data_IF_486790290597
#
_entry.id   IF_486790290597
#
_cell.length_a   1.000
_cell.length_b   1.000
_cell.length_c   1.000
_cell.angle_alpha   90.00
_cell.angle_beta   90.00
_cell.angle_gamma   90.00
#
_symmetry.space_group_name_H-M   'P 1'
#
loop_
_entity.id
_entity.type
_entity.pdbx_description
1 polymer ?
#
# COMPACT_ATOMS: atom_id res chain seq x y z
N UNK A 1 17.55 -33.04 23.72
CA UNK A 1 16.58 -33.32 24.75
C UNK A 1 14.91 -32.10 24.24
N UNK A 2 14.10 -33.02 22.90
CA UNK A 2 13.60 -32.48 22.34
C UNK A 2 12.27 -33.74 21.67
N UNK A 3 12.16 -34.76 22.46
CA UNK A 3 10.93 -35.68 21.73
C UNK A 3 9.94 -35.66 22.45
N UNK A 4 9.56 -34.56 22.64
CA UNK A 4 7.95 -34.64 23.21
C UNK A 4 7.01 -33.31 22.65
N UNK A 5 6.60 -34.06 21.44
CA UNK A 5 5.04 -33.41 21.05
C UNK A 5 4.92 -34.23 19.46
N UNK A 6 4.40 -35.48 19.56
CA UNK A 6 3.20 -36.02 18.78
C UNK A 6 2.12 -36.50 19.21
N UNK A 7 1.58 -36.19 20.49
CA UNK A 7 0.22 -36.61 20.46
C UNK A 7 -0.63 -35.91 19.22
N UNK A 8 -1.57 -36.79 18.59
CA UNK A 8 -2.46 -36.17 17.73
C UNK A 8 -3.53 -35.51 17.96
N UNK A 9 -3.66 -34.61 19.19
CA UNK A 9 -4.75 -34.10 19.40
C UNK A 9 -5.28 -32.97 18.06
N UNK A 10 -6.87 -33.24 18.41
CA UNK A 10 -7.81 -32.38 17.23
C UNK A 10 -6.86 -30.77 17.07
N UNK A 11 -6.29 -30.62 15.72
CA UNK A 11 -5.79 -28.77 15.58
C UNK A 11 -7.08 -28.29 15.85
N UNK A 12 -7.51 -27.34 16.86
CA UNK A 12 -8.16 -26.18 16.99
C UNK A 12 -7.78 -25.15 15.54
N UNK A 13 -8.77 -25.42 14.41
CA UNK A 13 -8.81 -24.89 13.51
C UNK A 13 -8.92 -23.12 13.73
N UNK A 14 -9.64 -23.03 14.72
CA UNK A 14 -10.15 -21.43 14.89
C UNK A 14 -8.71 -20.31 15.44
N UNK A 15 -7.82 -21.51 16.41
CA UNK A 15 -6.92 -21.13 16.89
C UNK A 15 -5.44 -20.53 15.39
N UNK A 16 -5.74 -22.03 14.92
CA UNK A 16 -4.15 -21.74 13.67
C UNK A 16 -5.07 -20.41 12.66
N UNK A 17 -6.05 -20.25 12.44
CA UNK A 17 -6.65 -19.10 12.19
C UNK A 17 -6.50 -17.96 12.53
N UNK A 18 -6.54 -17.91 13.90
CA UNK A 18 -5.77 -16.43 14.62
C UNK A 18 -4.82 -16.54 14.94
N UNK A 19 -3.81 -17.35 14.60
CA UNK A 19 -2.20 -17.27 14.38
C UNK A 19 -2.21 -16.48 12.96
N UNK A 20 -2.88 -17.41 11.89
CA UNK A 20 -2.05 -16.96 10.38
C UNK A 20 -3.01 -15.50 10.17
N UNK A 21 -4.01 -14.76 11.20
CA UNK A 21 -4.22 -13.72 10.78
C UNK A 21 -3.68 -12.86 11.52
N UNK A 22 -2.89 -12.70 12.94
CA UNK A 22 -2.55 -11.92 13.39
C UNK A 22 -1.15 -12.04 13.15
N UNK A 23 -0.28 -13.35 12.34
CA UNK A 23 1.30 -12.87 12.18
C UNK A 23 1.62 -12.87 10.76
N UNK A 24 0.65 -12.87 10.10
CA UNK A 24 0.79 -12.86 8.87
C UNK A 24 1.46 -11.45 8.53
N UNK A 25 2.50 -11.41 7.49
CA UNK A 25 3.27 -10.47 6.78
C UNK A 25 3.02 -10.84 5.17
N UNK A 26 2.56 -9.66 4.34
CA UNK A 26 2.90 -9.61 3.25
C UNK A 26 4.23 -9.23 2.78
N UNK A 27 4.97 -9.68 1.87
CA UNK A 27 6.32 -9.86 1.53
C UNK A 27 6.43 -8.14 0.76
N UNK A 28 6.17 -6.99 0.67
CA UNK A 28 6.07 -5.85 -0.07
C UNK A 28 6.60 -5.94 -1.46
N UNK A 29 6.51 -5.71 -2.34
CA UNK A 29 7.10 -6.12 -4.11
C UNK A 29 7.98 -4.52 -4.01
N UNK A 30 9.30 -5.06 -4.41
CA UNK A 30 10.30 -3.72 -4.95
C UNK A 30 9.84 -2.71 -4.84
N UNK A 31 10.24 -1.13 -4.63
CA UNK A 31 9.84 0.28 -5.00
C UNK A 31 10.17 -0.03 -6.81
N UNK A 32 8.94 0.46 -7.27
CA UNK A 32 9.17 0.57 -9.32
C UNK A 32 8.23 -0.91 -9.71
N UNK A 33 8.06 -1.80 -8.59
CA UNK A 33 6.87 -3.21 -9.26
C UNK A 33 5.82 -2.67 -8.70
N UNK A 34 5.29 -1.80 -9.98
CA UNK A 34 3.67 -1.59 -9.47
C UNK A 34 2.85 -2.34 -9.34
N UNK A 35 2.46 -2.66 -8.13
CA UNK A 35 1.29 -3.79 -7.72
C UNK A 35 -0.17 -3.86 -8.62
N UNK A 36 -0.09 -3.05 -9.55
CA UNK A 36 -1.46 -3.12 -10.16
C UNK A 36 -0.85 -3.46 -11.58
N UNK A 37 0.58 -3.60 -12.18
CA UNK A 37 0.65 -4.11 -13.07
C UNK A 37 0.32 -6.08 -13.29
N UNK A 38 0.46 -5.95 -14.74
CA UNK A 38 -0.22 -7.34 -15.56
C UNK A 38 0.38 -8.47 -14.59
N UNK A 39 1.11 -8.16 -13.97
CA UNK A 39 2.66 -9.48 -12.99
C UNK A 39 1.96 -9.68 -11.77
N UNK A 40 0.57 -9.25 -11.61
CA UNK A 40 -0.50 -9.60 -10.60
C UNK A 40 -0.83 -10.96 -10.65
N UNK A 41 0.11 -11.79 -11.41
CA UNK A 41 -0.33 -13.47 -11.52
C UNK A 41 0.77 -14.26 -10.87
N UNK A 42 1.79 -13.34 -10.12
CA UNK A 42 2.58 -14.18 -9.11
C UNK A 42 2.06 -13.94 -7.96
N UNK A 43 1.64 -14.90 -7.02
CA UNK A 43 1.08 -14.68 -6.03
C UNK A 43 1.34 -13.79 -4.74
N UNK A 44 1.62 -12.95 -3.73
CA UNK A 44 2.10 -12.25 -3.05
C UNK A 44 2.87 -13.37 -2.21
N UNK A 45 4.25 -13.07 -1.65
CA UNK A 45 5.02 -13.40 -0.96
C UNK A 45 4.94 -13.70 0.35
N UNK A 46 4.45 -14.43 1.01
CA UNK A 46 3.94 -13.97 2.50
C UNK A 46 4.69 -15.26 3.63
N UNK A 47 4.54 -14.98 5.07
CA UNK A 47 5.02 -15.53 5.72
C UNK A 47 4.67 -15.19 7.66
N UNK A 48 4.92 -15.99 8.16
CA UNK A 48 4.51 -15.74 9.31
C UNK A 48 6.05 -14.98 10.46
N UNK A 49 5.79 -13.84 10.83
CA UNK A 49 7.00 -13.28 11.69
C UNK A 49 6.49 -12.75 12.91
N UNK A 50 5.95 -13.91 13.82
CA UNK A 50 5.64 -13.51 15.44
C UNK A 50 6.24 -12.39 15.85
N UNK A 51 7.50 -11.87 16.05
CA UNK A 51 8.02 -10.89 16.85
C UNK A 51 7.92 -9.72 15.66
N UNK A 52 7.96 -9.63 14.71
CA UNK A 52 7.45 -8.78 13.68
C UNK A 52 5.67 -7.98 13.59
N UNK A 53 5.17 -8.83 14.08
CA UNK A 53 4.06 -8.78 14.62
C UNK A 53 3.40 -7.52 15.98
N UNK A 54 4.38 -7.52 16.67
CA UNK A 54 3.99 -6.85 17.40
C UNK A 54 4.37 -5.26 17.26
N UNK A 55 4.48 -5.24 16.46
CA UNK A 55 4.49 -3.66 15.74
C UNK A 55 4.00 -3.08 15.39
N UNK A 56 3.15 -1.86 15.81
CA UNK A 56 1.66 -1.69 15.95
C UNK A 56 1.45 -0.69 14.14
N UNK A 57 0.24 -0.51 13.81
CA UNK A 57 0.01 0.17 12.64
C UNK A 57 -0.09 1.56 13.23
N UNK A 58 0.37 2.82 12.62
CA UNK A 58 -0.05 3.97 12.16
C UNK A 58 0.58 4.97 11.09
N UNK A 59 -0.35 5.78 10.69
CA UNK A 59 -0.58 6.84 9.33
C UNK A 59 0.52 8.05 9.14
N UNK A 60 1.84 7.78 10.49
CA UNK A 60 2.47 8.31 11.02
C UNK A 60 3.78 7.56 11.47
N UNK A 61 4.14 6.74 11.13
CA UNK A 61 5.22 5.84 11.23
C UNK A 61 6.44 6.28 11.73
N UNK A 62 7.05 5.71 12.46
CA UNK A 62 8.77 6.13 13.05
C UNK A 62 9.58 4.45 12.85
N UNK A 63 9.18 3.27 12.50
CA UNK A 63 10.08 2.62 11.35
C UNK A 63 9.25 2.35 10.22
N UNK A 64 10.29 1.81 9.43
CA UNK A 64 9.47 1.31 7.81
C UNK A 64 9.87 -0.23 7.86
N UNK A 65 9.40 -0.93 7.81
CA UNK A 65 9.53 -2.67 7.15
C UNK A 65 10.45 -3.11 5.89
N UNK A 66 11.01 -3.31 5.83
CA UNK A 66 11.30 -4.24 4.26
C UNK A 66 12.01 -5.65 4.77
N UNK A 67 12.36 -6.57 3.68
CA UNK A 67 12.18 -8.16 3.43
C UNK A 67 13.89 -8.10 2.92
N UNK A 68 14.77 -9.06 3.59
CA UNK A 68 15.92 -9.37 2.81
C UNK A 68 15.78 -10.91 2.93
N UNK A 69 15.33 -11.41 1.58
CA UNK A 69 14.65 -13.24 1.52
C UNK A 69 13.85 -13.31 2.82
N UNK A 70 14.06 -14.07 3.85
CA UNK A 70 12.94 -14.50 4.63
C UNK A 70 13.48 -13.32 6.08
N UNK A 71 14.22 -12.70 6.06
CA UNK A 71 14.44 -11.87 7.10
C UNK A 71 13.31 -10.77 6.57
N UNK A 72 12.49 -10.02 8.09
CA UNK A 72 12.11 -9.08 8.30
C UNK A 72 12.83 -7.56 8.88
N UNK A 73 13.04 -6.84 8.45
CA UNK A 73 14.09 -5.65 8.82
C UNK A 73 13.47 -4.54 8.89
N UNK A 74 13.38 -3.90 10.11
CA UNK A 74 12.83 -2.41 10.35
C UNK A 74 14.09 -1.52 10.65
N UNK A 75 13.45 -0.50 10.18
CA UNK A 75 14.55 1.01 10.26
C UNK A 75 13.83 1.92 10.40
N UNK A 76 14.72 2.89 11.46
CA UNK A 76 13.86 4.13 11.93
C UNK A 76 14.08 5.31 11.24
N UNK A 77 12.64 5.91 10.46
CA UNK A 77 12.81 6.50 9.83
C UNK A 77 12.48 8.39 10.23
N UNK A 78 12.62 8.63 11.86
CA UNK A 78 13.04 9.18 12.89
C UNK A 78 13.80 9.00 13.91
N UNK A 79 13.63 9.65 14.61
CA UNK A 79 14.78 10.17 16.32
C UNK A 79 13.38 9.62 16.65
N UNK A 80 13.50 8.39 17.78
CA UNK A 80 12.69 7.49 18.60
C UNK A 80 12.86 8.01 20.45
N UNK A 81 12.26 8.27 20.96
CA UNK A 81 12.07 8.95 22.54
C UNK A 81 12.33 7.24 23.48
N UNK A 82 13.20 7.45 23.94
CA UNK A 82 12.95 5.89 25.00
C UNK A 82 11.49 5.91 25.64
N UNK A 83 10.66 4.94 25.76
CA UNK A 83 9.62 4.25 26.32
C UNK A 83 8.81 4.49 24.91
N UNK A 84 8.71 5.47 23.59
CA UNK A 84 7.79 5.34 22.73
C UNK A 84 7.66 3.96 22.11
N UNK A 85 6.65 4.06 21.20
CA UNK A 85 6.15 3.07 21.11
C UNK A 85 6.38 2.53 19.38
N UNK A 86 7.13 1.55 19.21
CA UNK A 86 7.24 1.50 17.78
C UNK A 86 6.02 1.20 16.55
N UNK A 87 5.97 1.95 15.64
CA UNK A 87 5.03 1.77 14.68
C UNK A 87 5.31 2.40 13.08
N UNK A 88 4.25 0.79 12.49
CA UNK A 88 5.55 1.04 10.99
C UNK A 88 3.19 1.11 10.35
N UNK A 89 3.72 1.58 9.13
CA UNK A 89 2.54 1.36 7.83
C UNK A 89 2.28 0.00 7.04
N UNK A 90 1.04 0.03 7.38
CA UNK A 90 0.40 -1.72 7.20
C UNK A 90 -0.03 -1.38 5.80
N UNK A 91 -0.08 0.11 5.01
CA UNK A 91 -0.65 -0.01 4.10
C UNK A 91 -0.20 0.39 2.67
N UNK A 92 -0.78 0.71 1.93
CA UNK A 92 0.24 1.51 0.82
C UNK A 92 -0.66 3.34 0.52
N UNK A 93 0.70 3.63 1.22
CA UNK A 93 0.28 5.18 1.56
C UNK A 93 -0.44 6.05 0.62
N UNK A 94 -0.33 5.62 -0.65
CA UNK A 94 -0.86 5.76 -1.89
C UNK A 94 -2.33 5.45 -2.20
N UNK A 95 -2.91 4.78 -1.11
CA UNK A 95 -4.20 4.74 -1.12
C UNK A 95 -5.03 5.89 -0.40
N UNK A 96 -6.19 6.59 -1.41
CA UNK A 96 -6.89 7.17 -1.14
C UNK A 96 -7.42 6.83 0.51
N UNK A 97 -8.11 7.80 1.32
CA UNK A 97 -8.86 7.74 2.50
C UNK A 97 -9.62 6.89 2.97
N UNK A 98 -10.86 6.55 1.88
CA UNK A 98 -11.55 5.77 1.98
C UNK A 98 -11.56 4.36 2.25
N UNK A 99 -10.48 4.41 0.59
CA UNK A 99 -9.82 2.96 0.65
C UNK A 99 -9.02 2.62 1.83
N UNK A 100 -8.36 3.33 2.27
CA UNK A 100 -7.34 2.98 3.54
C UNK A 100 -7.94 2.58 4.93
N UNK A 101 -9.41 3.28 5.58
CA UNK A 101 -10.29 2.94 6.09
C UNK A 101 -10.55 1.81 5.95
N UNK A 102 -11.46 1.36 4.89
CA UNK A 102 -12.12 0.20 4.65
C UNK A 102 -10.71 -1.30 4.27
N UNK A 103 -9.67 -0.70 4.22
CA UNK A 103 -8.83 -1.96 4.31
C UNK A 103 -8.48 -2.14 5.46
N UNK A 104 -8.16 -1.26 6.36
CA UNK A 104 -7.53 -1.28 7.78
C UNK A 104 -8.73 -2.13 8.51
N UNK A 105 -10.04 -1.24 8.38
CA UNK A 105 -11.54 -2.15 8.83
C UNK A 105 -11.73 -3.54 8.37
N UNK A 106 -11.35 -3.69 7.40
CA UNK A 106 -11.52 -4.94 6.81
C UNK A 106 -10.58 -6.17 7.51
N UNK A 107 -9.44 -5.98 6.89
CA UNK A 107 -8.13 -6.91 7.49
C UNK A 107 -7.67 -7.00 8.37
N UNK A 108 -7.53 -5.64 9.03
CA UNK A 108 -6.73 -5.64 9.93
C UNK A 108 -8.03 -5.44 11.86
N UNK A 109 -9.17 -4.92 11.24
CA UNK A 109 -10.05 -4.75 12.16
C UNK A 109 -9.88 -3.54 13.23
N UNK A 110 -9.10 -2.78 12.22
CA UNK A 110 -8.49 -0.95 12.96
C UNK A 110 -9.89 -0.31 12.59
N UNK A 111 -9.57 0.54 13.31
CA UNK A 111 -10.41 1.86 12.55
C UNK A 111 -8.97 3.12 12.77
N UNK A 112 -8.99 3.41 11.03
CA UNK A 112 -8.27 4.75 10.78
C UNK A 112 -8.19 5.91 11.46
N UNK A 113 -6.80 6.46 11.70
CA UNK A 113 -6.59 7.64 12.83
C UNK A 113 -7.14 8.72 12.38
N UNK A 114 -8.03 8.91 11.08
CA UNK A 114 -8.47 10.10 10.49
C UNK A 114 -8.01 10.62 9.29
N UNK A 115 -8.62 12.25 9.32
CA UNK A 115 -8.03 12.41 8.14
C UNK A 115 -6.53 12.99 8.30
N UNK A 116 -5.42 13.10 7.36
CA UNK A 116 -4.26 13.42 7.73
C UNK A 116 -3.88 14.99 6.97
N UNK A 117 -3.04 15.64 7.06
CA UNK A 117 -3.03 16.66 6.57
C UNK A 117 -2.98 17.04 4.77
N UNK A 118 -2.70 15.74 4.45
CA UNK A 118 -2.34 15.18 3.16
C UNK A 118 -3.58 15.08 2.30
N UNK A 119 -4.51 13.97 2.89
CA UNK A 119 -5.62 13.95 2.37
C UNK A 119 -6.35 14.90 1.51
N UNK A 120 -6.76 14.33 0.23
CA UNK A 120 -7.93 15.08 -0.28
C UNK A 120 -9.36 15.33 -0.07
N UNK A 121 -9.98 15.95 -0.11
CA UNK A 121 -11.79 15.57 0.16
C UNK A 121 -12.15 14.74 -1.16
N UNK A 122 -12.96 13.84 -0.46
CA UNK A 122 -13.83 12.65 -1.56
C UNK A 122 -14.04 12.66 -2.93
N UNK A 123 -14.99 14.01 -2.43
CA UNK A 123 -15.44 15.06 -3.92
C UNK A 123 -14.25 15.16 -5.07
N UNK A 124 -12.96 15.67 -4.64
CA UNK A 124 -12.09 15.89 -5.43
C UNK A 124 -11.31 14.79 -5.98
N UNK A 125 -11.28 13.37 -5.19
CA UNK A 125 -10.81 12.27 -5.58
C UNK A 125 -11.61 11.72 -6.28
N UNK A 126 -12.73 11.98 -6.19
CA UNK A 126 -13.49 11.36 -7.18
C UNK A 126 -13.87 11.47 -8.86
N UNK A 127 -13.19 12.98 -8.56
CA UNK A 127 -13.06 13.86 -9.73
C UNK A 127 -12.13 13.61 -11.07
N UNK A 128 -10.82 13.08 -10.18
CA UNK A 128 -9.75 13.01 -10.26
C UNK A 128 -9.55 11.65 -10.87
N UNK A 129 -10.19 10.34 -10.13
CA UNK A 129 -10.31 9.14 -10.32
C UNK A 129 -10.60 9.18 -11.69
N UNK A 130 -12.40 9.07 -12.16
CA UNK A 130 -13.07 9.36 -12.91
C UNK A 130 -12.17 9.09 -14.19
N UNK A 131 -11.41 10.87 -14.30
CA UNK A 131 -10.72 11.07 -15.38
C UNK A 131 -9.42 10.34 -15.55
N UNK A 132 -8.79 9.49 -14.72
CA UNK A 132 -7.58 8.31 -15.18
C UNK A 132 -8.20 7.34 -15.49
N UNK A 133 -9.25 7.23 -15.37
CA UNK A 133 -9.66 5.46 -15.24
C UNK A 133 -10.89 5.89 -16.72
N UNK A 134 -10.64 6.79 -17.23
CA UNK A 134 -11.26 7.14 -18.72
C UNK A 134 -10.15 7.27 -19.77
N UNK A 135 -9.12 7.96 -19.01
CA UNK A 135 -7.79 8.07 -19.41
C UNK A 135 -7.08 6.58 -19.78
N UNK A 136 -7.02 5.89 -18.81
CA UNK A 136 -6.72 4.43 -18.45
C UNK A 136 -7.16 3.28 -19.87
N UNK A 137 -8.67 3.66 -19.72
CA UNK A 137 -9.83 3.22 -20.59
C UNK A 137 -9.23 2.84 -22.29
N UNK A 138 -8.64 4.49 -22.44
CA UNK A 138 -8.14 4.67 -24.14
C UNK A 138 -7.18 4.21 -24.47
N UNK A 139 -6.16 4.33 -23.07
CA UNK A 139 -4.52 3.86 -23.42
C UNK A 139 -4.72 2.18 -23.79
N UNK A 140 -5.70 1.64 -22.89
CA UNK A 140 -6.00 -0.22 -23.23
C UNK A 140 -6.37 -0.04 -24.49
N UNK A 141 -7.05 0.61 -25.16
CA UNK A 141 -7.64 0.49 -26.83
C UNK A 141 -6.53 1.11 -27.32
N UNK A 142 -5.58 1.75 -27.16
CA UNK A 142 -4.41 2.00 -27.92
C UNK A 142 -4.56 3.54 -28.51
N UNK A 143 -5.59 4.36 -27.65
CA UNK A 143 -5.93 5.53 -28.11
C UNK A 143 -5.48 7.05 -27.03
N UNK A 144 -3.78 6.53 -27.35
CA UNK A 144 -2.98 7.84 -27.18
C UNK A 144 -3.69 9.46 -27.06
N UNK A 145 -4.23 9.62 -28.51
CA UNK A 145 -4.93 10.71 -28.60
C UNK A 145 -5.85 11.24 -27.72
N UNK A 146 -6.79 10.16 -27.32
CA UNK A 146 -7.94 10.54 -26.75
C UNK A 146 -7.60 10.48 -25.51
N UNK A 147 -6.55 9.22 -24.96
CA UNK A 147 -6.37 9.77 -23.13
C UNK A 147 -5.99 11.16 -23.13
N UNK A 148 -5.30 11.70 -23.74
CA UNK A 148 -4.47 13.25 -23.35
C UNK A 148 -5.21 14.05 -22.85
N UNK A 149 -6.56 14.35 -22.97
CA UNK A 149 -7.06 15.59 -22.52
C UNK A 149 -8.14 14.87 -21.31
N UNK A 150 -7.95 14.12 -20.53
CA UNK A 150 -8.25 12.89 -19.66
C UNK A 150 -7.41 13.21 -18.37
N UNK A 151 -6.10 13.06 -18.85
CA UNK A 151 -5.01 12.78 -17.76
C UNK A 151 -4.69 14.38 -17.34
N UNK A 152 -4.44 15.39 -18.49
CA UNK A 152 -4.30 16.75 -18.85
C UNK A 152 -5.47 17.24 -17.35
N UNK A 153 -6.53 17.02 -17.87
CA UNK A 153 -7.64 17.55 -16.64
C UNK A 153 -7.54 16.81 -15.12
N UNK A 154 -7.21 16.04 -15.38
CA UNK A 154 -6.94 15.36 -14.19
C UNK A 154 -5.60 15.75 -13.15
N UNK A 155 -4.30 16.28 -14.06
CA UNK A 155 -3.26 16.87 -13.48
C UNK A 155 -3.31 17.96 -13.08
N UNK A 156 -4.20 18.73 -13.97
CA UNK A 156 -4.71 20.70 -13.41
C UNK A 156 -5.19 20.31 -12.40
N UNK A 157 -6.26 19.23 -12.55
CA UNK A 157 -7.24 19.53 -10.71
C UNK A 157 -5.94 18.93 -9.92
N UNK A 158 -5.44 18.29 -9.58
CA UNK A 158 -4.11 18.02 -8.42
C UNK A 158 -3.35 19.30 -8.35
N UNK A 159 -3.16 19.87 -9.50
CA UNK A 159 -1.75 21.00 -8.95
C UNK A 159 -3.04 22.26 -8.78
N UNK A 160 -4.16 22.04 -9.23
CA UNK A 160 -4.94 23.07 -8.59
C UNK A 160 -5.44 23.00 -6.80
N UNK A 161 -5.31 22.17 -7.01
CA UNK A 161 -5.75 21.68 -5.50
C UNK A 161 -4.80 22.36 -4.51
N UNK A 162 -3.42 22.32 -4.58
CA UNK A 162 -2.47 22.55 -3.78
C UNK A 162 -2.44 21.44 -2.60
N UNK A 163 -2.98 20.32 -2.53
CA UNK A 163 -3.15 19.55 -2.06
C UNK A 163 -1.28 18.28 -2.39
N UNK A 164 -0.66 17.70 -1.19
CA UNK A 164 0.12 16.64 -1.72
C UNK A 164 -0.53 15.61 -1.25
N UNK A 165 -1.70 14.82 -1.48
CA UNK A 165 -2.41 13.85 -0.68
C UNK A 165 -1.55 12.67 -2.21
N UNK A 166 -0.86 11.58 -1.32
CA UNK A 166 0.15 10.31 -2.55
C UNK A 166 -0.61 10.00 -3.03
N UNK A 167 -1.93 10.10 -3.27
CA UNK A 167 -2.80 8.86 -4.40
C UNK A 167 -3.16 9.86 -5.77
N UNK A 168 -2.97 10.92 -5.60
CA UNK A 168 -2.48 11.70 -6.80
C UNK A 168 -1.25 11.03 -7.43
N UNK A 169 -0.79 9.98 -7.03
CA UNK A 169 0.80 9.65 -8.13
C UNK A 169 0.51 9.15 -9.41
N UNK A 170 -0.76 8.35 -8.79
CA UNK A 170 -1.24 7.72 -9.98
C UNK A 170 -1.40 8.22 -11.59
N UNK A 171 -1.79 9.57 -11.13
CA UNK A 171 -1.97 10.22 -12.09
C UNK A 171 -0.63 10.87 -13.18
N UNK A 172 -0.08 11.35 -12.36
CA UNK A 172 1.28 11.86 -12.39
C UNK A 172 2.42 10.87 -13.28
N UNK A 173 1.67 9.54 -12.76
CA UNK A 173 2.40 8.32 -13.36
C UNK A 173 2.06 8.10 -14.49
N UNK A 174 0.56 7.94 -14.68
CA UNK A 174 0.18 7.93 -16.02
C UNK A 174 0.41 8.45 -17.12
N UNK A 175 0.59 9.96 -16.62
CA UNK A 175 0.71 11.10 -17.82
C UNK A 175 2.34 11.37 -17.83
N UNK A 176 3.42 10.56 -17.17
CA UNK A 176 4.72 10.48 -17.01
C UNK A 176 5.00 9.16 -18.19
N UNK A 177 4.35 8.26 -18.20
CA UNK A 177 3.67 7.12 -18.89
C UNK A 177 3.36 7.59 -20.42
N UNK A 178 2.37 8.35 -20.51
CA UNK A 178 2.27 9.13 -22.04
C UNK A 178 2.99 9.31 -22.59
N UNK A 179 3.33 10.56 -21.71
CA UNK A 179 4.62 11.47 -22.40
C UNK A 179 5.99 10.77 -22.86
N UNK A 180 6.20 9.06 -22.89
CA UNK A 180 7.23 8.76 -22.98
C UNK A 180 8.80 9.43 -21.69
N UNK A 181 8.31 9.96 -20.59
CA UNK A 181 8.85 10.29 -19.89
C UNK A 181 9.38 9.57 -18.08
N UNK A 182 8.50 8.09 -18.66
CA UNK A 182 8.59 7.35 -17.25
C UNK A 182 9.95 6.93 -17.14
N UNK A 183 10.52 7.73 -15.80
CA UNK A 183 12.11 7.15 -15.45
C UNK A 183 12.81 5.89 -15.74
N UNK A 184 13.22 5.56 -16.53
CA UNK A 184 13.95 4.01 -16.57
C UNK A 184 14.40 3.67 -15.58
N UNK A 185 13.77 2.62 -15.12
CA UNK A 185 13.90 1.83 -13.60
C UNK A 185 15.53 1.65 -13.73
N UNK A 186 15.97 1.95 -13.25
CA UNK A 186 18.02 1.92 -12.90
C UNK A 186 18.15 2.16 -11.43
N UNK A 187 17.56 0.40 -11.37
CA UNK A 187 18.18 0.40 -9.71
C UNK A 187 18.81 -1.32 -9.93
#
# INVERSE_FOLDING_TARGET
ACEAARQGGAVDSKLVERIVRHNYHEVERPFGEDSRTEEAEIPPRCGLWPLAAVVNHSLSPNVTRSFLGHTACYRLVRDVAAGEELVDNYIDPRLPREERAMFLARVHGIRDEGPDKFDAPEALFLQIQRRLTAAQSSLVQEEAAEAWPALEAATVLCGQSGLLDPAFTDVLWALADLAGQRPEEHL
#
